data_IF_410734456720
#
_entry.id   IF_410734456720
#
_cell.length_a   1.000
_cell.length_b   1.000
_cell.length_c   1.000
_cell.angle_alpha   90.00
_cell.angle_beta   90.00
_cell.angle_gamma   90.00
#
_symmetry.space_group_name_H-M   'P 1'
#
loop_
_entity.id
_entity.type
_entity.pdbx_description
1 polymer ?
#
# COMPACT_ATOMS: atom_id res chain seq x y z
N UNK A 1 8.73 -12.78 -16.87
CA UNK A 1 8.81 -12.86 -15.32
C UNK A 1 9.20 -11.35 -14.41
N UNK A 2 10.07 -11.08 -14.59
CA UNK A 2 10.39 -9.97 -14.01
C UNK A 2 9.45 -8.67 -13.96
N UNK A 3 9.45 -8.11 -15.26
CA UNK A 3 8.67 -7.18 -15.60
C UNK A 3 6.78 -7.26 -15.10
N UNK A 4 6.19 -8.08 -14.51
CA UNK A 4 5.51 -8.28 -13.45
C UNK A 4 5.59 -8.72 -11.82
N UNK A 5 7.05 -9.35 -11.59
CA UNK A 5 7.29 -9.57 -10.33
C UNK A 5 8.08 -8.06 -9.62
N UNK A 6 8.15 -7.15 -10.39
CA UNK A 6 9.03 -6.00 -9.97
C UNK A 6 7.46 -5.09 -9.26
N UNK A 7 6.58 -4.56 -9.92
CA UNK A 7 5.14 -4.12 -9.40
C UNK A 7 5.02 -4.94 -8.28
N UNK A 8 4.63 -6.49 -8.45
CA UNK A 8 4.07 -6.64 -7.41
C UNK A 8 5.07 -6.77 -5.84
N UNK A 9 6.01 -6.63 -5.62
CA UNK A 9 6.80 -6.94 -4.75
C UNK A 9 6.91 -5.36 -4.60
N UNK A 10 6.60 -4.37 -5.12
CA UNK A 10 7.13 -2.94 -4.97
C UNK A 10 5.21 -2.78 -4.09
N UNK A 11 4.05 -2.66 -4.49
CA UNK A 11 2.94 -3.21 -4.03
C UNK A 11 2.71 -3.61 -2.38
N UNK A 12 3.26 -5.33 -2.21
CA UNK A 12 3.59 -5.76 -1.31
C UNK A 12 4.02 -4.70 -0.01
N UNK A 13 5.37 -4.57 -0.70
CA UNK A 13 6.00 -3.71 0.81
C UNK A 13 5.07 -2.11 1.10
N UNK A 14 4.62 -1.99 0.19
CA UNK A 14 3.51 -0.80 0.55
C UNK A 14 2.65 -0.95 1.33
N UNK A 15 1.95 -2.10 1.09
CA UNK A 15 1.28 -2.59 2.08
C UNK A 15 1.81 -2.96 3.50
N UNK A 16 2.85 -3.98 3.34
CA UNK A 16 3.47 -4.47 4.55
C UNK A 16 3.92 -3.03 5.48
N UNK A 17 4.55 -1.69 4.98
CA UNK A 17 4.46 -0.31 5.62
C UNK A 17 2.95 0.28 5.71
N UNK A 18 2.68 -0.09 5.27
CA UNK A 18 0.78 0.43 5.83
C UNK A 18 0.12 -0.14 6.88
N UNK A 19 0.09 -1.69 7.04
CA UNK A 19 0.15 -1.88 7.85
C UNK A 19 0.63 -1.43 9.43
N UNK A 20 2.25 -2.02 8.94
CA UNK A 20 2.90 -1.30 9.86
C UNK A 20 2.70 -0.27 11.00
N UNK A 21 2.62 1.09 9.87
CA UNK A 21 2.27 2.09 10.49
C UNK A 21 0.75 2.17 11.28
N UNK A 22 -0.22 1.48 10.56
CA UNK A 22 -1.45 1.44 11.25
C UNK A 22 -1.74 0.35 12.75
N UNK A 23 -0.67 -0.49 12.42
CA UNK A 23 -0.83 -1.30 14.21
C UNK A 23 0.24 -0.51 14.66
N UNK A 24 1.02 0.31 14.62
CA UNK A 24 2.24 0.70 15.32
C UNK A 24 1.24 1.90 15.98
N UNK A 25 0.63 2.91 15.60
CA UNK A 25 -0.02 4.01 16.04
C UNK A 25 -1.49 3.16 16.98
N UNK A 26 -1.77 2.16 16.24
CA UNK A 26 -3.10 1.38 17.34
C UNK A 26 -2.63 1.02 18.48
N UNK A 27 -1.51 0.23 18.51
CA UNK A 27 -0.63 -0.42 19.55
C UNK A 27 -0.05 0.23 20.37
N UNK A 28 0.62 1.51 20.14
CA UNK A 28 1.54 2.73 21.19
C UNK A 28 0.27 3.43 21.83
N UNK A 29 -0.59 3.97 20.74
CA UNK A 29 -1.44 4.86 21.30
C UNK A 29 -2.62 4.61 22.51
N UNK A 30 -2.69 3.25 22.45
CA UNK A 30 -4.35 2.49 22.92
C UNK A 30 -3.09 2.09 24.29
N UNK A 31 -2.17 1.77 24.54
CA UNK A 31 -1.80 1.74 25.90
C UNK A 31 -1.27 2.99 26.74
N UNK A 32 -1.18 4.02 26.19
CA UNK A 32 -0.50 5.49 26.40
C UNK A 32 -1.73 6.28 26.89
N UNK A 33 -2.98 6.35 25.92
CA UNK A 33 -3.41 7.42 25.87
C UNK A 33 -5.18 7.03 25.73
N UNK A 34 -6.28 6.88 26.67
CA UNK A 34 -7.56 6.75 25.93
C UNK A 34 -8.54 7.50 24.82
N UNK A 35 -7.41 7.38 23.54
CA UNK A 35 -7.73 8.16 22.62
C UNK A 35 -8.29 7.31 21.42
N UNK A 36 -9.52 7.60 21.43
CA UNK A 36 -10.23 6.36 19.92
C UNK A 36 -9.53 6.33 18.78
N UNK A 37 -9.55 4.44 18.98
CA UNK A 37 -8.82 3.72 17.78
C UNK A 37 -9.15 3.90 16.31
N UNK A 38 -9.88 5.54 16.06
CA UNK A 38 -10.13 5.75 14.93
C UNK A 38 -9.25 7.24 14.34
N UNK A 39 -7.91 7.22 14.59
CA UNK A 39 -7.18 8.42 14.39
C UNK A 39 -6.25 8.99 12.87
N UNK A 40 -6.14 9.58 12.55
CA UNK A 40 -6.15 10.15 11.29
C UNK A 40 -4.89 9.18 10.49
N UNK A 41 -4.16 8.76 11.52
CA UNK A 41 -3.08 7.74 11.31
C UNK A 41 -3.16 6.77 10.61
N UNK A 42 -4.39 5.80 11.30
CA UNK A 42 -5.01 4.26 10.92
C UNK A 42 -5.57 4.67 9.72
N UNK A 43 -6.18 5.84 9.47
CA UNK A 43 -6.87 6.45 8.27
C UNK A 43 -5.64 6.18 6.92
N UNK A 44 -4.10 6.48 7.09
CA UNK A 44 -3.58 6.89 6.25
C UNK A 44 -2.75 5.61 6.03
N UNK A 45 -2.75 4.95 6.76
CA UNK A 45 -2.10 3.39 7.13
C UNK A 45 -2.98 2.40 5.63
N UNK A 46 -4.65 2.37 6.02
CA UNK A 46 -5.77 2.49 5.72
C UNK A 46 -5.30 2.51 4.26
N UNK A 47 -5.19 4.11 3.85
CA UNK A 47 -5.12 4.58 2.54
C UNK A 47 -3.61 3.73 1.61
N UNK A 48 -2.43 3.81 2.41
CA UNK A 48 -1.32 3.33 2.27
C UNK A 48 -1.39 1.78 2.06
N UNK A 49 -2.11 0.87 2.17
CA UNK A 49 -2.46 -0.50 2.05
C UNK A 49 -3.33 0.01 0.85
N UNK A 50 -4.75 0.31 0.60
CA UNK A 50 -5.28 0.34 -0.60
C UNK A 50 -4.54 0.81 -2.12
N UNK A 51 -3.29 2.08 -1.37
CA UNK A 51 -2.68 2.48 -2.83
C UNK A 51 -1.65 1.13 -3.21
N UNK A 52 -1.25 0.61 -2.19
CA UNK A 52 -0.22 -0.38 -2.45
C UNK A 52 -0.86 -1.48 -2.92
N UNK A 53 -2.04 -2.16 -3.02
CA UNK A 53 -2.60 -2.91 -3.43
C UNK A 53 -3.19 -3.06 -5.11
N UNK A 54 -3.49 -1.73 -5.81
CA UNK A 54 -4.13 -1.32 -6.50
C UNK A 54 -2.49 -0.86 -7.88
N UNK A 55 -1.56 -0.72 -7.12
CA UNK A 55 0.08 -0.04 -7.95
C UNK A 55 0.20 -1.16 -8.46
N UNK A 56 -0.16 -2.23 -8.56
CA UNK A 56 0.73 -3.24 -9.27
C UNK A 56 -0.10 -3.18 -10.12
N UNK A 57 -1.36 -2.85 -10.18
CA UNK A 57 -2.62 -3.19 -11.39
C UNK A 57 -2.40 -2.07 -12.37
N UNK A 58 -2.53 -1.24 -11.86
CA UNK A 58 -1.95 0.29 -12.72
C UNK A 58 -1.02 0.21 -13.52
N UNK A 59 -0.05 -0.64 -13.32
CA UNK A 59 1.54 -0.79 -13.13
C UNK A 59 1.65 -1.05 -14.71
N UNK A 60 0.98 -2.43 -14.28
CA UNK A 60 0.87 -3.41 -15.56
C UNK A 60 0.18 -3.00 -16.67
N UNK A 61 -1.07 -2.53 -16.09
CA UNK A 61 -1.89 -2.07 -17.32
C UNK A 61 -1.36 -0.63 -17.97
N UNK A 62 -0.81 0.00 -17.77
CA UNK A 62 0.23 1.33 -18.33
C UNK A 62 1.69 0.64 -18.94
N UNK A 63 2.07 -0.61 -18.45
CA UNK A 63 3.08 -1.31 -19.22
C UNK A 63 2.73 -1.91 -20.40
N UNK A 64 1.67 -2.97 -20.73
CA UNK A 64 0.96 -3.23 -21.33
C UNK A 64 0.23 -2.47 -22.25
N UNK A 65 -0.23 -1.37 -22.03
CA UNK A 65 -0.88 -0.35 -23.36
C UNK A 65 0.40 0.16 -24.35
N UNK A 66 1.58 0.69 -23.60
CA UNK A 66 2.87 1.19 -24.05
C UNK A 66 3.44 0.12 -25.23
N UNK A 67 3.46 -0.81 -24.76
CA UNK A 67 3.99 -2.03 -25.82
C UNK A 67 2.87 -2.27 -26.68
N UNK A 68 1.61 -2.38 -26.79
CA UNK A 68 0.82 -2.55 -27.93
C UNK A 68 0.87 -1.13 -28.66
N UNK A 69 1.37 -0.09 -28.69
CA UNK A 69 1.26 0.57 -29.39
C UNK A 69 2.27 1.03 -30.28
N UNK A 70 3.44 -0.30 -30.04
CA UNK A 70 5.15 0.14 -30.88
C UNK A 70 4.54 -0.89 -32.30
N UNK A 71 3.58 -2.00 -31.70
CA UNK A 71 3.25 -2.66 -32.78
C UNK A 71 2.79 -1.98 -34.34
#
# INVERSE_FOLDING_TARGET
MFKYALPQLIGFVLMVSGWYVSIINVGLFKFNQERSLHTKETLFGLGMILVGSYLPQIWIAIANSISKKKD
#
